data_IF_008461357924
#
_entry.id   IF_008461357924
#
_cell.length_a   1.000
_cell.length_b   1.000
_cell.length_c   1.000
_cell.angle_alpha   90.00
_cell.angle_beta   90.00
_cell.angle_gamma   90.00
#
_symmetry.space_group_name_H-M   'P 1'
#
loop_
_entity.id
_entity.type
_entity.pdbx_description
1 polymer ?
#
# COMPACT_ATOMS: atom_id res chain seq x y z
N UNK A 1 -19.12 -26.42 10.20
CA UNK A 1 -19.22 -27.31 8.93
C UNK A 1 -18.63 -27.12 7.46
N UNK A 2 -17.98 -28.05 6.59
CA UNK A 2 -17.75 -27.67 5.35
C UNK A 2 -18.94 -28.20 4.29
N UNK A 3 -19.14 -26.82 3.58
CA UNK A 3 -20.15 -27.51 2.46
C UNK A 3 -19.15 -27.90 1.44
N UNK A 4 -20.24 -28.96 0.88
CA UNK A 4 -19.65 -29.97 -0.24
C UNK A 4 -19.61 -29.36 -1.41
N UNK A 5 -18.36 -29.71 -1.87
CA UNK A 5 -18.51 -29.67 -3.40
C UNK A 5 -18.81 -30.40 -4.03
N UNK A 6 -20.22 -29.47 -4.93
CA UNK A 6 -21.08 -29.87 -6.19
C UNK A 6 -20.16 -29.12 -7.36
N UNK A 7 -20.61 -29.97 -8.65
CA UNK A 7 -19.90 -29.11 -9.92
C UNK A 7 -20.85 -27.94 -9.21
N UNK A 8 -20.93 -27.02 -9.43
CA UNK A 8 -21.95 -25.80 -8.99
C UNK A 8 -22.01 -24.85 -10.14
N UNK A 9 -22.70 -25.13 -11.08
CA UNK A 9 -23.07 -24.59 -12.20
C UNK A 9 -23.69 -23.67 -11.06
N UNK A 10 -23.24 -22.43 -11.84
CA UNK A 10 -23.51 -21.08 -11.29
C UNK A 10 -25.60 -20.52 -10.93
N UNK A 11 -25.86 -20.69 -10.11
CA UNK A 11 -27.19 -20.51 -9.27
C UNK A 11 -27.58 -18.84 -10.31
N UNK A 12 -28.61 -19.23 -10.92
CA UNK A 12 -29.07 -18.17 -12.00
C UNK A 12 -29.68 -16.95 -11.10
N UNK A 13 -30.23 -17.64 -9.46
CA UNK A 13 -30.60 -16.22 -8.59
C UNK A 13 -29.62 -15.49 -8.29
N UNK A 14 -28.31 -15.83 -8.40
CA UNK A 14 -27.32 -15.05 -8.48
C UNK A 14 -26.87 -14.20 -9.14
N UNK A 15 -26.88 -14.58 -10.52
CA UNK A 15 -27.00 -13.47 -11.33
C UNK A 15 -27.54 -12.06 -11.58
N UNK A 16 -29.28 -12.75 -11.39
CA UNK A 16 -30.19 -12.22 -11.65
C UNK A 16 -29.97 -10.96 -10.41
N UNK A 17 -29.45 -11.42 -9.06
CA UNK A 17 -29.34 -10.70 -7.57
C UNK A 17 -28.75 -9.31 -8.04
N UNK A 18 -27.35 -9.71 -8.46
CA UNK A 18 -27.12 -8.73 -8.70
C UNK A 18 -26.71 -7.78 -10.33
N UNK A 19 -27.96 -8.27 -11.26
CA UNK A 19 -27.99 -7.35 -12.25
C UNK A 19 -29.69 -6.41 -11.27
N UNK A 20 -30.35 -7.20 -10.79
CA UNK A 20 -31.41 -6.08 -10.04
C UNK A 20 -30.35 -5.11 -8.98
N UNK A 21 -29.27 -5.11 -8.55
CA UNK A 21 -28.31 -4.26 -7.87
C UNK A 21 -28.08 -3.15 -8.85
N UNK A 22 -28.26 -3.29 -10.18
CA UNK A 22 -27.61 -2.29 -11.08
C UNK A 22 -26.34 -2.61 -11.71
N UNK A 23 -25.41 -3.92 -11.00
CA UNK A 23 -23.98 -4.52 -11.99
C UNK A 23 -24.49 -4.53 -13.33
N UNK A 24 -23.62 -3.91 -13.61
CA UNK A 24 -23.28 -4.72 -15.50
C UNK A 24 -22.57 -5.73 -15.58
N UNK A 25 -22.82 -6.63 -16.66
CA UNK A 25 -22.50 -7.77 -16.82
C UNK A 25 -21.02 -7.96 -16.67
N UNK A 26 -19.94 -7.03 -17.43
CA UNK A 26 -18.88 -7.09 -17.09
C UNK A 26 -18.15 -6.50 -15.86
N UNK A 27 -19.03 -6.14 -14.50
CA UNK A 27 -18.99 -6.45 -13.10
C UNK A 27 -18.74 -7.56 -12.68
N UNK A 28 -20.17 -8.40 -13.17
CA UNK A 28 -20.49 -9.70 -12.87
C UNK A 28 -19.70 -10.50 -12.99
N UNK A 29 -19.08 -10.62 -13.80
CA UNK A 29 -18.01 -11.61 -14.70
C UNK A 29 -17.41 -11.35 -13.85
N UNK A 30 -16.84 -10.22 -13.48
CA UNK A 30 -15.32 -9.96 -12.45
C UNK A 30 -15.48 -10.55 -11.17
N UNK A 31 -16.59 -10.15 -10.56
CA UNK A 31 -17.30 -11.01 -8.91
C UNK A 31 -17.05 -12.09 -8.82
N UNK A 32 -17.67 -13.17 -10.01
CA UNK A 32 -18.02 -14.37 -10.26
C UNK A 32 -16.54 -15.09 -10.21
N UNK A 33 -15.78 -14.29 -11.41
CA UNK A 33 -14.20 -14.87 -11.75
C UNK A 33 -13.65 -14.69 -9.68
N UNK A 34 -13.95 -13.52 -9.26
CA UNK A 34 -13.17 -13.84 -8.18
C UNK A 34 -13.51 -15.36 -6.71
N UNK A 35 -14.72 -15.32 -7.35
CA UNK A 35 -15.67 -16.18 -6.90
C UNK A 35 -15.00 -17.83 -7.42
N UNK A 36 -14.29 -18.26 -7.98
CA UNK A 36 -13.55 -19.32 -8.39
C UNK A 36 -14.90 -19.73 -10.26
N UNK A 37 -15.62 -19.07 -10.12
CA UNK A 37 -16.61 -19.61 -11.40
C UNK A 37 -15.67 -19.63 -12.98
N UNK A 38 -15.90 -20.65 -13.55
CA UNK A 38 -15.43 -20.69 -14.82
C UNK A 38 -15.74 -19.79 -15.62
N UNK A 39 -15.17 -19.36 -16.75
CA UNK A 39 -15.79 -18.53 -17.86
C UNK A 39 -16.60 -18.86 -18.76
N UNK A 40 -16.94 -20.19 -18.89
CA UNK A 40 -18.42 -20.69 -19.66
C UNK A 40 -19.29 -20.88 -19.05
N UNK A 41 -19.82 -21.05 -17.41
CA UNK A 41 -20.26 -21.24 -16.47
C UNK A 41 -21.11 -20.17 -16.35
N UNK A 42 -20.26 -18.95 -16.40
CA UNK A 42 -20.62 -17.42 -16.34
C UNK A 42 -21.61 -17.03 -17.31
N UNK A 43 -20.93 -17.36 -18.78
CA UNK A 43 -21.70 -16.89 -20.33
C UNK A 43 -22.92 -17.55 -19.90
N UNK A 44 -22.89 -19.14 -19.95
CA UNK A 44 -23.77 -19.62 -19.82
C UNK A 44 -25.27 -19.41 -18.97
N UNK A 45 -24.74 -19.00 -17.42
CA UNK A 45 -25.20 -18.54 -16.78
C UNK A 45 -26.49 -16.77 -17.03
N UNK A 46 -25.61 -16.09 -17.58
CA UNK A 46 -25.66 -14.53 -17.60
C UNK A 46 -26.61 -14.70 -19.27
N UNK A 47 -26.68 -15.68 -20.28
CA UNK A 47 -27.15 -16.38 -21.41
C UNK A 47 -28.47 -16.39 -20.92
N UNK A 48 -28.74 -17.40 -19.58
CA UNK A 48 -30.09 -17.93 -19.36
C UNK A 48 -30.81 -17.03 -18.67
N UNK A 49 -30.07 -15.71 -18.02
CA UNK A 49 -31.02 -14.95 -17.15
C UNK A 49 -31.66 -14.12 -17.91
N UNK A 50 -31.06 -13.64 -19.23
CA UNK A 50 -31.82 -12.34 -20.04
C UNK A 50 -32.62 -12.99 -20.76
N UNK A 51 -32.96 -14.63 -21.15
CA UNK A 51 -33.74 -15.58 -22.02
C UNK A 51 -34.89 -15.26 -20.63
N UNK A 52 -34.42 -16.19 -19.73
CA UNK A 52 -35.56 -15.88 -18.37
C UNK A 52 -36.41 -14.72 -18.37
N UNK A 53 -35.81 -13.16 -17.94
CA UNK A 53 -36.56 -11.91 -18.47
C UNK A 53 -37.34 -11.89 -19.38
N UNK A 54 -36.84 -12.07 -20.68
CA UNK A 54 -37.57 -11.87 -22.24
C UNK A 54 -38.49 -12.91 -22.03
N UNK A 55 -38.63 -13.80 -21.63
CA UNK A 55 -40.10 -14.87 -21.60
C UNK A 55 -41.36 -14.84 -20.62
N UNK A 56 -40.32 -13.71 -19.73
CA UNK A 56 -41.70 -13.48 -18.53
C UNK A 56 -42.38 -11.75 -18.74
N UNK A 57 -41.89 -11.50 -20.05
CA UNK A 57 -42.16 -9.67 -20.48
C UNK A 57 -42.08 -9.94 -21.90
N UNK A 58 -43.04 -10.53 -22.50
CA UNK A 58 -44.48 -9.90 -23.47
C UNK A 58 -45.57 -10.85 -24.12
N UNK A 59 -46.46 -10.27 -24.40
CA UNK A 59 -47.79 -11.26 -24.80
C UNK A 59 -47.17 -11.36 -26.43
N UNK A 60 -47.96 -12.60 -27.15
CA UNK A 60 -48.20 -12.35 -28.48
C UNK A 60 -48.56 -11.00 -29.17
N UNK A 61 -47.69 -10.59 -29.92
CA UNK A 61 -47.91 -10.38 -31.28
C UNK A 61 -47.37 -10.06 -32.64
N UNK A 62 -48.47 -10.07 -33.87
CA UNK A 62 -47.78 -10.27 -34.71
C UNK A 62 -46.49 -9.71 -35.91
N UNK A 63 -46.14 -10.41 -36.88
CA UNK A 63 -44.85 -9.36 -37.79
C UNK A 63 -45.47 -8.45 -38.83
N UNK A 64 -44.72 -7.38 -38.67
CA UNK A 64 -44.83 -6.61 -39.59
C UNK A 64 -43.57 -6.88 -40.80
N UNK A 65 -43.58 -6.22 -41.81
CA UNK A 65 -42.95 -6.46 -42.94
C UNK A 65 -41.85 -5.51 -43.60
N UNK A 66 -40.89 -6.13 -43.88
CA UNK A 66 -39.44 -5.25 -44.55
C UNK A 66 -38.82 -6.28 -45.73
N UNK A 67 -38.38 -5.31 -46.46
CA UNK A 67 -38.20 -6.09 -47.68
C UNK A 67 -36.74 -7.25 -48.12
N UNK A 68 -36.10 -8.14 -47.84
CA UNK A 68 -35.23 -9.08 -48.02
C UNK A 68 -34.78 -8.53 -49.71
N UNK A 69 -33.13 -7.83 -49.93
CA UNK A 69 -32.50 -8.60 -50.98
C UNK A 69 -32.21 -9.95 -51.22
N UNK A 70 -31.62 -10.20 -52.88
CA UNK A 70 -32.63 -10.89 -53.51
C UNK A 70 -31.82 -12.42 -53.71
N UNK A 71 -32.16 -14.19 -53.60
CA UNK A 71 -31.57 -15.14 -53.32
C UNK A 71 -31.79 -15.22 -55.77
N UNK A 72 -30.92 -16.51 -55.50
CA UNK A 72 -31.07 -16.72 -56.59
C UNK A 72 -31.72 -18.04 -57.12
N UNK A 73 -32.89 -17.86 -58.09
CA UNK A 73 -34.28 -18.78 -58.21
C UNK A 73 -33.80 -20.02 -58.64
N UNK A 74 -35.11 -21.09 -58.41
CA UNK A 74 -35.23 -22.04 -59.55
C UNK A 74 -34.50 -23.36 -58.82
N UNK A 75 -35.12 -24.57 -58.19
CA UNK A 75 -36.65 -25.33 -59.02
C UNK A 75 -37.57 -26.04 -58.29
N UNK A 76 -38.91 -25.52 -58.33
CA UNK A 76 -39.83 -26.48 -57.73
C UNK A 76 -39.70 -28.12 -57.08
N UNK A 77 -40.43 -28.86 -55.95
CA UNK A 77 -41.40 -29.47 -55.97
C UNK A 77 -41.30 -29.32 -54.60
N UNK A 78 -42.73 -29.40 -54.26
CA UNK A 78 -42.95 -29.60 -52.96
C UNK A 78 -43.89 -31.03 -53.11
N UNK A 79 -43.50 -32.01 -52.12
CA UNK A 79 -44.03 -33.40 -51.99
C UNK A 79 -43.44 -33.76 -50.30
N UNK A 80 -44.24 -33.39 -49.46
CA UNK A 80 -44.08 -34.15 -48.16
C UNK A 80 -44.15 -35.47 -48.08
N UNK A 81 -42.93 -36.13 -47.28
CA UNK A 81 -42.94 -37.63 -46.84
C UNK A 81 -41.74 -37.57 -46.39
N UNK A 82 -41.71 -38.47 -45.05
CA UNK A 82 -40.78 -38.32 -43.89
C UNK A 82 -39.34 -39.28 -44.34
N UNK A 83 -38.53 -38.63 -43.81
CA UNK A 83 -37.60 -40.38 -43.31
C UNK A 83 -37.27 -40.43 -42.26
N UNK A 84 -37.09 -41.58 -41.89
CA UNK A 84 -35.99 -42.63 -40.97
C UNK A 84 -34.80 -41.66 -41.02
N UNK A 85 -34.45 -41.89 -39.86
CA UNK A 85 -33.06 -41.79 -39.32
C UNK A 85 -31.78 -42.13 -40.42
N UNK A 86 -31.02 -41.61 -40.80
CA UNK A 86 -29.60 -41.80 -41.26
C UNK A 86 -28.73 -40.62 -40.81
N UNK A 87 -27.72 -41.25 -40.49
CA UNK A 87 -26.35 -40.98 -39.71
C UNK A 87 -25.30 -40.09 -40.49
N UNK A 88 -25.46 -38.43 -40.12
CA UNK A 88 -24.88 -37.61 -41.25
C UNK A 88 -23.55 -37.77 -40.41
N UNK A 89 -22.17 -37.26 -40.76
CA UNK A 89 -21.14 -36.80 -40.33
C UNK A 89 -21.42 -35.94 -40.06
N UNK A 90 -20.99 -35.27 -38.37
CA UNK A 90 -20.71 -33.81 -38.28
C UNK A 90 -19.63 -33.67 -38.92
N UNK A 91 -20.12 -32.27 -39.57
CA UNK A 91 -18.88 -31.38 -40.30
C UNK A 91 -19.79 -30.70 -39.71
N UNK A 92 -18.99 -29.37 -38.55
CA UNK A 92 -18.62 -28.41 -38.00
C UNK A 92 -19.22 -27.38 -38.87
N UNK A 93 -20.43 -27.06 -38.57
CA UNK A 93 -20.43 -25.50 -39.05
C UNK A 93 -19.82 -24.42 -38.31
N UNK A 94 -19.00 -24.27 -38.58
CA UNK A 94 -18.26 -22.60 -38.38
C UNK A 94 -19.04 -21.58 -39.34
N UNK A 95 -19.99 -20.94 -38.11
CA UNK A 95 -20.74 -19.64 -38.30
C UNK A 95 -19.38 -18.66 -38.50
N UNK A 96 -19.68 -18.24 -39.42
CA UNK A 96 -18.76 -16.85 -39.81
C UNK A 96 -19.23 -15.68 -39.18
N UNK A 97 -20.67 -15.84 -38.50
CA UNK A 97 -20.67 -14.82 -37.61
C UNK A 97 -19.96 -14.52 -36.21
N UNK A 98 -19.18 -15.53 -36.13
CA UNK A 98 -17.90 -15.69 -35.04
C UNK A 98 -16.73 -15.50 -34.93
N UNK A 99 -16.44 -15.49 -36.32
CA UNK A 99 -14.82 -14.90 -36.90
C UNK A 99 -14.80 -13.19 -36.64
N UNK A 100 -16.28 -12.81 -37.33
CA UNK A 100 -16.13 -11.48 -37.43
C UNK A 100 -16.58 -10.19 -35.98
N UNK A 101 -17.33 -11.78 -34.88
CA UNK A 101 -16.59 -10.64 -33.75
C UNK A 101 -15.39 -10.97 -33.10
N UNK A 102 -14.84 -12.17 -33.22
CA UNK A 102 -13.70 -12.58 -32.87
C UNK A 102 -12.58 -11.64 -32.84
N UNK A 103 -12.67 -11.24 -34.34
CA UNK A 103 -11.77 -10.04 -35.02
C UNK A 103 -11.95 -8.71 -34.35
N UNK A 104 -13.27 -8.44 -33.96
CA UNK A 104 -13.37 -7.11 -33.39
C UNK A 104 -13.33 -7.05 -32.12
N UNK A 105 -13.08 -8.46 -31.29
CA UNK A 105 -12.77 -8.83 -29.98
C UNK A 105 -11.30 -8.60 -29.89
N UNK A 106 -10.67 -8.85 -30.79
CA UNK A 106 -8.93 -9.05 -30.83
C UNK A 106 -8.70 -7.91 -31.43
N UNK A 107 -9.40 -6.76 -31.94
CA UNK A 107 -9.06 -5.36 -32.64
C UNK A 107 -9.41 -4.52 -31.17
N UNK A 108 -10.67 -4.52 -30.26
CA UNK A 108 -10.74 -4.00 -29.15
C UNK A 108 -9.41 -4.74 -28.35
N UNK A 109 -8.94 -5.96 -28.25
CA UNK A 109 -8.09 -6.29 -27.09
C UNK A 109 -6.68 -5.21 -27.81
N UNK A 110 -6.33 -5.33 -28.56
CA UNK A 110 -5.09 -4.61 -29.24
C UNK A 110 -4.99 -3.64 -28.68
N UNK A 111 -5.93 -2.98 -29.38
CA UNK A 111 -6.13 -1.77 -29.08
C UNK A 111 -5.95 -1.42 -27.41
N UNK A 112 -6.95 -1.88 -26.59
CA UNK A 112 -6.92 -1.70 -25.11
C UNK A 112 -5.32 -2.35 -24.74
N UNK A 113 -4.85 -3.49 -25.01
CA UNK A 113 -3.56 -3.78 -24.87
C UNK A 113 -2.52 -2.56 -25.25
N UNK A 114 -2.41 -2.45 -26.48
CA UNK A 114 -1.56 -1.42 -26.47
C UNK A 114 -1.81 -0.17 -25.54
N UNK A 115 -3.17 0.33 -25.03
CA UNK A 115 -2.56 1.52 -24.62
C UNK A 115 -2.30 1.73 -23.50
N UNK A 116 -2.57 0.27 -22.44
CA UNK A 116 -2.40 -0.37 -21.27
C UNK A 116 -0.49 -0.50 -21.32
N UNK A 117 -0.08 -1.16 -22.21
CA UNK A 117 1.51 -0.97 -22.32
C UNK A 117 1.82 -0.11 -22.58
N UNK A 118 1.47 1.03 -23.06
CA UNK A 118 1.74 2.58 -23.43
C UNK A 118 2.51 3.32 -22.13
N UNK A 119 1.05 3.04 -21.28
CA UNK A 119 0.68 4.11 -20.20
C UNK A 119 2.19 3.05 -19.44
N UNK A 120 2.06 1.95 -19.04
CA UNK A 120 2.39 1.37 -18.51
C UNK A 120 4.10 1.24 -18.94
N UNK A 121 4.74 1.57 -20.02
CA UNK A 121 5.66 1.85 -20.42
C UNK A 121 6.65 3.56 -20.00
N UNK A 122 5.42 4.40 -20.03
CA UNK A 122 6.02 5.68 -20.34
C UNK A 122 6.09 5.83 -18.37
N UNK A 123 5.28 4.86 -17.65
CA UNK A 123 5.81 5.03 -16.19
C UNK A 123 6.99 4.23 -16.05
N UNK A 124 7.17 3.21 -16.73
CA UNK A 124 8.96 2.62 -16.91
C UNK A 124 9.56 3.66 -17.00
N UNK A 125 9.81 4.35 -18.07
CA UNK A 125 10.61 5.92 -18.58
C UNK A 125 11.30 6.61 -17.17
N UNK A 126 10.07 6.46 -16.46
CA UNK A 126 10.97 6.82 -14.68
C UNK A 126 12.24 6.22 -13.91
N UNK A 127 12.12 5.14 -14.36
CA UNK A 127 13.23 4.47 -13.84
C UNK A 127 14.32 4.67 -13.74
N UNK A 128 14.86 5.02 -15.22
CA UNK A 128 16.16 5.39 -14.95
C UNK A 128 16.44 6.72 -14.38
N UNK A 129 15.79 7.76 -14.80
CA UNK A 129 15.57 8.76 -13.52
C UNK A 129 15.99 8.64 -12.00
N UNK A 130 14.71 7.86 -11.68
CA UNK A 130 14.82 7.07 -10.54
C UNK A 130 15.87 6.28 -9.56
N UNK A 131 16.61 5.28 -10.54
CA UNK A 131 18.18 4.97 -10.31
C UNK A 131 18.46 6.11 -9.77
N UNK A 132 19.44 7.10 -11.20
CA UNK A 132 19.88 8.22 -10.97
C UNK A 132 19.74 8.93 -9.89
N UNK A 133 18.58 9.39 -9.23
CA UNK A 133 18.03 10.23 -7.80
C UNK A 133 18.10 9.54 -6.77
N UNK A 134 18.34 7.75 -6.87
CA UNK A 134 18.56 7.12 -5.83
C UNK A 134 19.86 7.00 -5.68
N UNK A 135 20.85 6.83 -6.74
CA UNK A 135 22.86 7.16 -6.51
C UNK A 135 22.62 8.44 -5.92
N UNK A 136 22.34 9.29 -6.46
CA UNK A 136 22.83 10.94 -5.96
C UNK A 136 22.41 10.68 -4.13
N UNK A 137 20.85 10.68 -3.92
CA UNK A 137 20.96 10.70 -2.91
C UNK A 137 21.60 9.84 -1.59
N UNK A 138 21.96 8.48 -2.29
CA UNK A 138 22.93 7.81 -1.13
C UNK A 138 23.89 7.96 -1.45
N UNK A 139 24.42 9.05 -2.13
CA UNK A 139 26.05 9.29 -2.49
C UNK A 139 25.96 10.86 -1.35
N UNK A 140 24.95 11.38 -1.57
CA UNK A 140 24.99 12.40 -0.60
C UNK A 140 24.32 12.19 0.97
N UNK A 141 23.89 11.18 1.38
CA UNK A 141 23.65 10.23 2.28
C UNK A 141 25.20 9.79 3.26
N UNK A 142 25.75 9.70 2.29
CA UNK A 142 26.81 8.97 2.39
C UNK A 142 28.21 10.17 2.89
N UNK A 143 28.30 11.05 1.96
CA UNK A 143 28.91 12.54 2.61
C UNK A 143 28.22 13.35 3.85
N UNK A 144 27.01 13.42 4.14
CA UNK A 144 26.43 13.48 5.68
C UNK A 144 26.86 12.93 6.78
N UNK A 145 26.99 11.62 6.35
CA UNK A 145 27.51 10.72 7.33
C UNK A 145 29.03 10.60 7.58
N UNK A 146 29.90 11.10 6.86
CA UNK A 146 31.65 11.42 6.97
C UNK A 146 31.51 12.67 7.90
N UNK A 147 30.54 14.15 7.38
CA UNK A 147 30.69 15.22 7.94
C UNK A 147 30.13 14.71 9.29
N UNK A 148 28.97 14.26 9.77
CA UNK A 148 28.74 13.66 11.29
C UNK A 148 29.80 12.98 11.66
N UNK A 149 30.47 12.09 11.24
CA UNK A 149 31.38 11.48 11.85
C UNK A 149 32.60 12.58 12.55
N UNK A 150 32.92 13.33 11.23
CA UNK A 150 34.05 14.17 11.38
C UNK A 150 33.42 15.04 12.42
N UNK A 151 32.01 15.76 12.52
CA UNK A 151 31.55 16.79 13.70
C UNK A 151 31.70 15.98 15.05
N UNK A 152 31.43 14.75 15.17
CA UNK A 152 31.44 13.77 16.38
C UNK A 152 32.77 13.68 16.92
N UNK A 153 33.70 13.52 15.92
CA UNK A 153 35.12 13.54 16.83
C UNK A 153 35.61 15.20 16.70
N UNK A 154 35.54 15.63 16.36
CA UNK A 154 35.35 17.20 16.71
C UNK A 154 34.99 17.48 18.00
N UNK A 155 33.50 17.07 18.18
CA UNK A 155 32.98 17.17 19.46
C UNK A 155 34.09 16.73 20.63
N UNK A 156 34.03 15.37 20.49
CA UNK A 156 34.67 14.30 21.50
C UNK A 156 35.84 14.99 21.79
N UNK A 157 36.69 15.46 21.16
CA UNK A 157 37.89 16.36 21.34
C UNK A 157 37.82 17.64 21.98
N UNK A 158 36.64 18.23 21.41
CA UNK A 158 36.34 19.36 22.53
C UNK A 158 36.01 19.29 24.01
N UNK A 159 35.00 18.39 23.74
CA UNK A 159 34.89 17.67 25.34
C UNK A 159 35.88 17.45 26.34
N UNK A 160 36.68 16.55 25.66
CA UNK A 160 38.21 15.82 26.24
C UNK A 160 39.25 17.00 26.81
N UNK A 161 38.83 17.96 25.99
CA UNK A 161 39.76 19.49 26.08
C UNK A 161 38.83 20.13 27.07
N UNK A 162 37.69 20.47 27.14
CA UNK A 162 36.97 21.09 28.58
C UNK A 162 36.77 20.12 29.63
N UNK A 163 36.81 18.96 29.66
CA UNK A 163 36.76 17.93 31.00
C UNK A 163 38.09 18.36 31.40
N UNK A 164 39.25 18.45 31.01
CA UNK A 164 40.93 18.50 31.19
C UNK A 164 41.26 19.90 31.96
N UNK A 165 40.15 21.04 31.63
CA UNK A 165 40.07 22.39 31.97
C UNK A 165 39.40 22.41 32.93
N UNK A 166 38.45 21.73 32.94
CA UNK A 166 37.52 21.57 34.22
C UNK A 166 38.35 21.07 35.23
N UNK A 167 38.47 19.81 35.29
CA UNK A 167 39.63 19.30 35.95
C UNK A 167 41.15 20.27 36.68
N UNK A 168 41.88 20.97 35.95
CA UNK A 168 42.16 21.70 36.34
C UNK A 168 42.07 22.67 37.47
N UNK A 169 40.65 23.48 36.66
CA UNK A 169 39.96 24.16 37.54
C UNK A 169 39.39 23.86 39.21
N UNK A 170 39.04 22.66 38.81
CA UNK A 170 38.40 21.96 40.31
C UNK A 170 39.90 21.76 41.31
N UNK A 171 40.95 21.94 40.79
CA UNK A 171 42.19 21.55 41.53
C UNK A 171 42.93 22.62 42.41
N UNK A 172 42.64 23.96 40.98
CA UNK A 172 42.72 25.11 41.51
C UNK A 172 41.96 25.86 42.81
N UNK A 173 40.58 25.63 42.57
CA UNK A 173 39.73 25.60 43.23
C UNK A 173 39.99 24.90 44.86
N UNK A 174 40.56 23.65 44.99
CA UNK A 174 40.88 23.19 45.72
C UNK A 174 41.85 23.52 46.72
N UNK A 175 42.77 23.89 45.73
CA UNK A 175 44.13 24.89 46.60
C UNK A 175 43.74 26.01 46.93
N UNK A 176 42.85 27.05 46.55
CA UNK A 176 42.22 28.04 47.08
C UNK A 176 41.71 27.60 48.30
N UNK A 177 40.81 26.94 48.09
CA UNK A 177 39.59 26.24 49.54
C UNK A 177 40.60 25.83 50.51
N UNK A 178 41.71 24.99 50.65
CA UNK A 178 43.01 25.18 51.15
C UNK A 178 43.34 25.98 51.99
N UNK A 179 44.08 27.50 51.38
CA UNK A 179 44.12 29.03 51.40
C UNK A 179 43.02 29.37 52.45
N UNK A 180 41.91 29.58 52.30
CA UNK A 180 41.33 29.55 52.92
C UNK A 180 40.48 28.84 54.36
N UNK A 181 41.00 27.39 53.97
CA UNK A 181 40.79 27.02 54.98
C UNK A 181 41.85 27.18 56.00
N UNK A 182 42.76 27.29 55.62
CA UNK A 182 44.32 27.91 56.83
C UNK A 182 44.22 29.37 57.33
N UNK A 183 43.45 30.20 56.41
CA UNK A 183 43.23 31.42 56.86
C UNK A 183 42.33 31.86 58.07
N UNK A 184 41.34 30.79 58.07
CA UNK A 184 40.32 30.75 58.75
C UNK A 184 41.18 29.95 60.03
N UNK A 185 41.61 29.32 59.93
CA UNK A 185 42.29 28.33 61.10
C UNK A 185 42.66 29.55 62.11
N UNK A 186 44.04 30.28 61.20
CA UNK A 186 44.22 31.53 61.38
C UNK A 186 43.66 32.44 62.08
N UNK A 187 42.51 32.51 61.60
CA UNK A 187 41.47 33.82 62.71
C UNK A 187 40.69 32.80 63.59
N UNK A 188 40.49 32.14 63.67
CA UNK A 188 39.25 30.90 64.77
C UNK A 188 40.36 30.98 65.63
N UNK A 189 42.11 30.71 65.79
CA UNK A 189 42.26 30.42 66.84
C UNK A 189 42.79 31.76 67.84
N UNK A 190 43.58 32.56 67.56
CA UNK A 190 43.33 34.17 68.06
C UNK A 190 41.90 34.22 68.53
N UNK A 191 41.00 34.53 67.89
CA UNK A 191 39.21 34.69 68.48
C UNK A 191 39.08 34.03 69.65
N UNK A 192 38.95 32.53 69.52
CA UNK A 192 39.00 31.92 70.44
C UNK A 192 39.76 31.77 71.59
N UNK A 193 41.09 32.05 71.31
CA UNK A 193 42.08 32.81 72.79
C UNK A 193 41.67 33.87 73.28
N UNK A 194 41.37 35.26 72.89
CA UNK A 194 40.90 36.30 72.90
C UNK A 194 39.70 35.84 73.76
N UNK A 195 38.65 35.36 73.32
CA UNK A 195 37.49 35.03 73.98
C UNK A 195 37.45 34.21 75.36
N UNK A 196 38.39 33.41 75.38
CA UNK A 196 38.96 33.07 76.71
C UNK A 196 39.47 33.70 77.68
N UNK A 197 40.43 34.42 77.27
CA UNK A 197 40.92 35.73 77.83
C UNK A 197 39.70 36.61 79.22
N UNK A 198 39.25 37.16 77.73
CA UNK A 198 38.16 38.32 77.80
C UNK A 198 37.30 37.46 79.35
N UNK A 199 37.11 36.37 78.81
CA UNK A 199 36.26 35.21 80.14
C UNK A 199 36.70 35.30 81.00
N UNK A 200 38.19 35.03 81.69
CA UNK A 200 38.77 35.06 82.23
C UNK A 200 38.73 36.62 83.20
N UNK A 201 39.51 37.39 82.99
CA UNK A 201 39.41 38.82 83.18
C UNK A 201 37.80 39.47 83.52
N UNK A 202 36.48 39.28 82.63
CA UNK A 202 35.56 39.32 83.49
C UNK A 202 35.33 38.19 84.84
N UNK A 203 35.64 37.75 85.10
CA UNK A 203 35.63 36.49 85.99
C UNK A 203 36.54 36.85 87.10
N UNK A 204 37.87 37.06 87.05
CA UNK A 204 38.24 37.85 87.88
C UNK A 204 37.84 39.07 88.94
N UNK A 205 37.28 40.35 87.66
CA UNK A 205 36.82 40.97 87.91
C UNK A 205 35.51 41.45 88.50
N UNK A 206 34.67 39.67 88.44
CA UNK A 206 33.65 39.45 89.44
C UNK A 206 34.24 38.88 90.56
N UNK A 207 34.92 38.41 91.01
CA UNK A 207 35.70 38.22 91.90
C UNK A 207 35.94 39.00 92.93
N UNK A 208 36.95 39.78 92.19
CA UNK A 208 36.97 41.17 93.27
C UNK A 208 36.04 42.17 93.97
N UNK A 209 35.01 42.04 93.16
CA UNK A 209 33.72 42.53 93.50
C UNK A 209 33.27 42.40 94.77
N UNK A 210 33.60 41.33 95.54
CA UNK A 210 33.33 40.61 97.02
C UNK A 210 34.39 41.04 97.83
#
# INVERSE_FOLDING_TARGET
MPIEKTGSKIPLDRVQSMKSQGLKDQQIIENLKKENYSFQEINDALEQSEIVKTVNQRPFEEPLDFPVPPTPSTMSNYQVSSPSMQTIPQQSFFDPSSRLTMDRIEEIAESIINEKWSELTREFGNFSSWKEKVNTDVLSIKQEIVRTQDRFENLQKAVLGKINEYNESVVSVSTEMKALEKVLERIINPLTTNIKELSRITEELKGKRK
#
